data_IF_752120797683
#
_entry.id   IF_752120797683
#
_cell.length_a   1.000
_cell.length_b   1.000
_cell.length_c   1.000
_cell.angle_alpha   90.00
_cell.angle_beta   90.00
_cell.angle_gamma   90.00
#
_symmetry.space_group_name_H-M   'P 1'
#
loop_
_entity.id
_entity.type
_entity.pdbx_description
1 polymer ?
#
# COMPACT_ATOMS: atom_id res chain seq x y z
N UNK A 1 24.23 16.33 -15.63
CA UNK A 1 23.43 15.86 -16.51
C UNK A 1 22.61 14.64 -15.33
N UNK A 2 23.62 13.82 -14.98
CA UNK A 2 22.98 12.51 -14.16
C UNK A 2 22.18 13.45 -12.77
N UNK A 3 22.40 14.18 -12.13
CA UNK A 3 21.98 15.16 -10.63
C UNK A 3 20.86 15.70 -11.03
N UNK A 4 20.21 16.23 -12.34
CA UNK A 4 18.80 16.50 -12.02
C UNK A 4 18.22 15.27 -12.89
N UNK A 5 18.32 14.52 -13.71
CA UNK A 5 17.87 12.93 -13.88
C UNK A 5 17.23 12.50 -12.36
N UNK A 6 18.12 12.25 -11.37
CA UNK A 6 17.91 11.85 -9.89
C UNK A 6 17.19 12.82 -9.53
N UNK A 7 17.20 14.68 -9.29
CA UNK A 7 16.29 15.32 -8.97
C UNK A 7 14.87 14.89 -9.31
N UNK A 8 14.78 14.95 -10.71
CA UNK A 8 13.70 14.80 -11.66
C UNK A 8 12.61 13.83 -10.87
N UNK A 9 13.40 12.38 -10.84
CA UNK A 9 13.01 11.24 -10.47
C UNK A 9 12.55 10.92 -9.31
N UNK A 10 13.36 11.83 -8.38
CA UNK A 10 12.94 12.09 -6.87
C UNK A 10 11.55 13.01 -6.45
N UNK A 11 11.92 13.78 -7.22
CA UNK A 11 10.35 14.89 -7.10
C UNK A 11 8.92 13.57 -7.80
N UNK A 12 9.26 13.47 -8.93
CA UNK A 12 8.03 12.44 -9.28
C UNK A 12 7.73 11.14 -8.60
N UNK A 13 8.63 11.00 -7.69
CA UNK A 13 8.38 10.16 -6.53
C UNK A 13 7.87 10.27 -5.35
N UNK A 14 8.22 11.81 -5.19
CA UNK A 14 7.07 12.36 -3.76
C UNK A 14 5.86 12.87 -4.34
N UNK A 15 5.15 13.08 -5.70
CA UNK A 15 4.27 13.68 -5.94
C UNK A 15 3.31 13.05 -5.20
N UNK A 16 2.83 12.06 -4.25
CA UNK A 16 1.63 11.38 -3.52
C UNK A 16 2.05 12.14 -2.02
N UNK A 17 3.16 13.13 -1.69
CA UNK A 17 2.78 13.77 -0.79
C UNK A 17 2.85 15.29 -0.53
N UNK A 18 1.98 15.86 -1.96
CA UNK A 18 1.23 16.94 -2.04
C UNK A 18 -0.30 17.18 -1.54
N UNK A 19 -0.69 15.83 -2.01
CA UNK A 19 -1.99 15.54 -1.70
C UNK A 19 -2.19 14.43 -0.26
N UNK A 20 -2.02 14.47 0.36
CA UNK A 20 -2.08 13.27 2.04
C UNK A 20 -3.41 14.24 3.00
N UNK A 21 -4.34 14.11 2.22
CA UNK A 21 -6.01 14.39 2.98
C UNK A 21 -5.83 13.38 3.85
N UNK A 22 -6.42 13.97 5.78
CA UNK A 22 -6.37 13.79 7.10
C UNK A 22 -7.77 13.63 7.18
N UNK A 23 -8.03 12.43 7.86
CA UNK A 23 -9.45 12.30 8.79
C UNK A 23 -8.91 12.81 10.12
N UNK A 24 -10.42 13.70 10.95
CA UNK A 24 -10.09 13.77 12.45
C UNK A 24 -10.52 13.04 12.86
N UNK A 25 -9.91 12.18 13.91
CA UNK A 25 -10.49 11.17 14.68
C UNK A 25 -10.62 11.74 16.19
N UNK A 26 -11.47 11.87 16.59
CA UNK A 26 -11.12 12.08 18.24
C UNK A 26 -10.37 13.59 18.46
N UNK A 27 -10.28 14.53 17.55
CA UNK A 27 -9.09 15.59 17.65
C UNK A 27 -7.65 15.36 17.26
N UNK A 28 -7.41 14.12 16.42
CA UNK A 28 -6.25 13.41 15.92
C UNK A 28 -6.36 13.88 14.31
N UNK A 29 -5.62 14.16 13.88
CA UNK A 29 -5.28 14.11 12.32
C UNK A 29 -5.12 12.31 11.69
N UNK A 30 -4.97 11.55 10.97
CA UNK A 30 -5.26 10.16 10.84
C UNK A 30 -4.89 10.54 9.38
N UNK A 31 -4.23 10.22 8.39
CA UNK A 31 -4.05 9.85 7.12
C UNK A 31 -4.79 8.91 6.06
N UNK A 32 -5.73 9.31 5.34
CA UNK A 32 -6.84 8.83 5.30
C UNK A 32 -6.42 7.31 4.78
N UNK A 33 -5.59 6.98 3.85
CA UNK A 33 -4.75 6.14 3.29
C UNK A 33 -4.66 4.62 4.97
N UNK A 34 -4.62 5.52 5.99
CA UNK A 34 -3.77 4.07 7.14
C UNK A 34 -5.26 3.37 7.54
N UNK A 35 -6.40 3.91 6.90
CA UNK A 35 -8.09 3.36 6.81
C UNK A 35 -8.05 2.08 5.81
N UNK A 36 -7.51 2.87 4.47
CA UNK A 36 -7.77 1.51 3.05
C UNK A 36 -6.52 0.61 3.89
N UNK A 37 -5.85 0.86 5.10
CA UNK A 37 -4.44 0.06 5.19
C UNK A 37 -5.45 -0.79 5.91
N UNK A 38 -6.04 -1.03 6.61
CA UNK A 38 -6.49 -1.67 7.62
C UNK A 38 -7.25 -2.69 6.64
N UNK A 39 -8.05 -2.07 5.83
CA UNK A 39 -9.01 -3.01 4.57
C UNK A 39 -7.95 -3.83 3.91
N UNK A 40 -7.17 -3.15 2.97
CA UNK A 40 -6.16 -4.24 2.77
C UNK A 40 -5.26 -4.85 3.05
N UNK A 41 -5.17 -5.02 4.62
CA UNK A 41 -4.68 -6.27 5.03
C UNK A 41 -5.75 -7.29 5.53
N UNK A 42 -6.88 -7.41 6.07
CA UNK A 42 -7.69 -8.13 5.33
C UNK A 42 -8.33 -8.73 3.95
N UNK A 43 -8.13 -8.32 2.85
CA UNK A 43 -8.20 -8.33 1.81
C UNK A 43 -6.70 -9.74 1.34
N UNK A 44 -5.81 -9.04 2.23
CA UNK A 44 -4.04 -9.52 1.09
C UNK A 44 -4.41 -11.00 2.05
N UNK A 45 -4.90 -10.84 3.87
CA UNK A 45 -4.89 -12.32 3.77
C UNK A 45 -6.29 -13.46 3.60
N UNK A 46 -7.66 -12.30 3.16
CA UNK A 46 -8.47 -13.43 2.07
C UNK A 46 -7.76 -14.00 0.93
N UNK A 47 -6.92 -13.34 0.16
CA UNK A 47 -6.39 -13.78 -1.01
C UNK A 47 -5.24 -14.86 -0.32
N UNK A 48 -4.49 -15.00 0.73
CA UNK A 48 -3.43 -15.43 1.32
C UNK A 48 -4.38 -17.20 1.64
N UNK A 49 -5.53 -16.53 2.03
CA UNK A 49 -6.50 -18.01 3.16
C UNK A 49 -7.01 -18.99 1.06
N UNK A 50 -7.44 -18.00 0.79
CA UNK A 50 -8.03 -18.69 -0.72
C UNK A 50 -6.85 -19.35 -1.30
N UNK A 51 -5.30 -18.93 -1.88
CA UNK A 51 -4.37 -19.52 -2.57
C UNK A 51 -4.06 -20.13 -1.67
N UNK A 52 -3.93 -20.99 -0.27
CA UNK A 52 -3.72 -21.75 0.63
C UNK A 52 -4.73 -22.92 0.28
N UNK A 53 -6.30 -22.75 0.30
CA UNK A 53 -6.94 -23.25 0.27
C UNK A 53 -7.04 -24.29 -1.56
N UNK A 54 -6.57 -23.66 -2.42
CA UNK A 54 -6.27 -23.61 -3.65
C UNK A 54 -5.01 -24.92 -3.57
N UNK A 55 -4.15 -24.88 -2.88
CA UNK A 55 -3.27 -26.03 -3.07
C UNK A 55 -2.11 -24.90 -3.88
N UNK A 56 -2.40 -23.94 -3.85
CA UNK A 56 -1.08 -23.05 -5.16
C UNK A 56 -0.18 -22.32 -4.23
N UNK A 57 0.13 -22.01 -2.74
CA UNK A 57 1.04 -22.10 -1.85
C UNK A 57 2.34 -22.78 -2.66
N UNK A 58 3.34 -23.11 -3.45
CA UNK A 58 4.89 -23.86 -3.49
C UNK A 58 5.24 -23.03 -2.55
N UNK A 59 6.25 -23.79 -1.49
CA UNK A 59 6.83 -23.60 -0.37
C UNK A 59 7.88 -21.87 -0.71
N UNK A 60 7.40 -20.76 -0.58
CA UNK A 60 8.06 -19.65 -0.61
C UNK A 60 9.36 -19.36 0.07
N UNK A 61 10.51 -18.98 0.19
CA UNK A 61 11.23 -19.14 0.68
C UNK A 61 11.26 -17.78 1.92
N UNK A 62 11.26 -18.34 3.38
CA UNK A 62 10.95 -18.14 4.77
C UNK A 62 10.93 -16.35 4.03
N UNK A 63 12.08 -15.40 3.65
CA UNK A 63 12.37 -14.67 3.46
C UNK A 63 11.11 -13.57 2.83
N UNK A 64 10.70 -14.20 1.37
CA UNK A 64 9.78 -14.00 0.36
C UNK A 64 8.57 -13.75 0.48
N UNK A 65 8.18 -14.26 1.62
CA UNK A 65 7.11 -14.17 1.86
C UNK A 65 5.93 -12.90 2.51
N UNK A 66 7.12 -12.63 3.74
CA UNK A 66 6.57 -11.33 4.48
C UNK A 66 6.88 -9.91 3.91
N UNK A 67 7.46 -10.48 2.21
CA UNK A 67 8.04 -9.13 1.73
C UNK A 67 6.53 -8.80 0.32
N UNK A 68 6.21 -10.08 0.05
CA UNK A 68 5.12 -10.12 -1.20
C UNK A 68 3.93 -9.27 -0.33
N UNK A 69 3.70 -10.00 0.91
CA UNK A 69 1.90 -9.50 1.51
C UNK A 69 2.57 -7.98 2.08
N UNK A 70 3.38 -7.95 2.75
CA UNK A 70 3.71 -6.47 3.14
C UNK A 70 3.37 -5.41 1.54
N UNK A 71 3.98 -5.80 0.68
CA UNK A 71 4.24 -5.05 -0.89
C UNK A 71 2.22 -4.81 -1.54
N UNK A 72 2.05 -6.16 -1.22
CA UNK A 72 0.25 -6.05 -1.98
C UNK A 72 -0.51 -5.10 -0.95
N UNK A 73 -0.29 -5.62 0.34
CA UNK A 73 -1.05 -4.98 1.34
C UNK A 73 -0.92 -3.10 1.55
N UNK A 74 0.43 -2.99 1.17
CA UNK A 74 0.51 -1.51 0.44
C UNK A 74 0.08 -1.06 -0.67
N UNK A 75 0.34 -1.80 -1.52
CA UNK A 75 -0.48 -1.48 -3.26
C UNK A 75 -1.90 -1.46 -3.18
N UNK A 76 -2.92 -2.35 -2.36
CA UNK A 76 -4.26 -2.86 -2.42
C UNK A 76 -4.62 -1.25 -1.72
N UNK A 77 -3.56 -0.94 -0.64
CA UNK A 77 -4.32 0.89 0.35
C UNK A 77 -4.09 1.65 -0.45
N UNK A 78 -2.92 1.58 -0.95
CA UNK A 78 -2.94 2.58 -2.11
C UNK A 78 -3.55 2.97 -3.26
N UNK A 79 -4.31 1.67 -4.04
CA UNK A 79 -5.10 1.72 -4.58
C UNK A 79 -6.88 1.94 -4.26
N UNK A 80 -7.00 2.06 -2.90
CA UNK A 80 -8.40 2.09 -2.35
C UNK A 80 -8.12 3.41 -2.04
N UNK A 81 -6.98 4.08 -1.88
CA UNK A 81 -6.96 5.01 -1.13
C UNK A 81 -6.95 6.49 -2.51
N UNK A 82 -6.53 5.99 -3.85
CA UNK A 82 -6.47 6.88 -5.15
C UNK A 82 -8.21 6.71 -5.83
N UNK A 83 -8.31 5.70 -5.36
CA UNK A 83 -10.21 5.68 -5.50
C UNK A 83 -11.23 5.80 -4.83
N UNK A 84 -11.17 6.20 -3.54
CA UNK A 84 -12.08 6.65 -2.68
C UNK A 84 -11.78 8.24 -2.34
N UNK A 85 -10.36 8.52 -2.35
CA UNK A 85 -9.94 9.64 -1.51
C UNK A 85 -9.35 11.12 -2.12
N UNK A 86 -9.09 10.54 -4.22
CA UNK A 86 -8.39 11.65 -4.71
C UNK A 86 -9.14 12.25 -5.03
N UNK A 87 -10.47 12.46 -5.10
CA UNK A 87 -11.16 13.65 -5.69
C UNK A 87 -11.97 14.70 -4.82
#
# INVERSE_FOLDING_TARGET
MRSRATLFIACALLGGCATSPSVSVLGAFFPDWLFCMVGAIVVTALIHAGLRAAGLLRHPGRLTLPVVYSALTMTLALVGWLIFFQN
#
